data_IF_313730385137
#
_entry.id   IF_313730385137
#
_cell.length_a   1.000
_cell.length_b   1.000
_cell.length_c   1.000
_cell.angle_alpha   90.00
_cell.angle_beta   90.00
_cell.angle_gamma   90.00
#
_symmetry.space_group_name_H-M   'P 1'
#
loop_
_entity.id
_entity.type
_entity.pdbx_description
1 polymer ?
#
# COMPACT_ATOMS: atom_id res chain seq x y z
N UNK A 1 -5.31 -60.48 41.85
CA UNK A 1 -6.22 -59.28 41.37
C UNK A 1 -5.10 -58.04 40.21
N UNK A 2 -4.71 -58.62 39.94
CA UNK A 2 -3.51 -57.88 38.64
C UNK A 2 -4.49 -58.40 37.12
N UNK A 3 -4.79 -59.42 36.87
CA UNK A 3 -5.21 -59.56 35.35
C UNK A 3 -6.60 -58.91 35.10
N UNK A 4 -7.40 -58.39 35.30
CA UNK A 4 -8.96 -57.99 35.44
C UNK A 4 -8.40 -56.37 35.23
N UNK A 5 -7.06 -56.05 35.17
CA UNK A 5 -7.00 -54.25 35.19
C UNK A 5 -6.83 -54.45 33.41
N UNK A 6 -5.86 -55.49 33.04
CA UNK A 6 -5.87 -55.33 31.41
C UNK A 6 -6.61 -55.33 30.58
N UNK A 7 -7.65 -56.34 30.91
CA UNK A 7 -9.18 -56.85 30.53
C UNK A 7 -9.89 -55.72 30.59
N UNK A 8 -10.13 -54.81 31.37
CA UNK A 8 -10.82 -53.33 31.27
C UNK A 8 -9.87 -52.25 30.06
N UNK A 9 -8.79 -51.77 30.68
CA UNK A 9 -8.13 -51.37 29.38
C UNK A 9 -8.84 -51.76 27.72
N UNK A 10 -8.60 -52.88 27.77
CA UNK A 10 -8.84 -53.37 26.70
C UNK A 10 -10.19 -53.07 26.07
N UNK A 11 -11.23 -52.67 26.82
CA UNK A 11 -12.79 -52.65 26.38
C UNK A 11 -12.71 -51.14 26.13
N UNK A 12 -12.17 -50.36 26.65
CA UNK A 12 -12.58 -48.77 26.64
C UNK A 12 -11.52 -48.32 25.23
N UNK A 13 -10.77 -49.25 24.57
CA UNK A 13 -10.48 -49.21 22.75
C UNK A 13 -11.77 -49.23 21.89
N UNK A 14 -12.63 -49.71 22.37
CA UNK A 14 -13.77 -49.64 21.43
C UNK A 14 -15.12 -48.90 21.38
N UNK A 15 -15.00 -48.05 22.77
CA UNK A 15 -15.89 -46.74 22.64
C UNK A 15 -14.62 -45.61 22.19
N UNK A 16 -13.78 -45.45 21.66
CA UNK A 16 -12.87 -44.00 21.46
C UNK A 16 -13.02 -43.49 19.50
N UNK A 17 -14.80 -44.07 19.30
CA UNK A 17 -15.28 -44.00 18.13
C UNK A 17 -16.80 -43.77 17.59
N UNK A 18 -17.15 -42.53 18.58
CA UNK A 18 -18.17 -42.15 18.10
C UNK A 18 -17.97 -41.35 16.42
N UNK A 19 -18.89 -41.53 15.76
CA UNK A 19 -18.46 -40.92 14.54
C UNK A 19 -18.86 -39.53 14.83
N UNK A 20 -18.09 -38.41 14.98
CA UNK A 20 -18.65 -37.18 15.12
C UNK A 20 -19.48 -36.86 13.66
N UNK A 21 -20.55 -36.40 13.46
CA UNK A 21 -21.65 -35.99 12.50
C UNK A 21 -20.82 -34.56 12.33
N UNK A 22 -20.50 -34.98 10.69
CA UNK A 22 -19.66 -33.95 10.28
C UNK A 22 -20.88 -32.31 10.49
N UNK A 23 -19.88 -31.50 11.23
CA UNK A 23 -20.26 -29.73 11.00
C UNK A 23 -20.91 -29.90 9.38
N UNK A 24 -20.86 -30.31 8.46
CA UNK A 24 -20.39 -29.30 7.35
C UNK A 24 -20.89 -30.82 6.28
N UNK A 25 -22.36 -29.97 5.48
CA UNK A 25 -22.62 -30.96 4.62
C UNK A 25 -22.03 -31.87 3.18
N UNK A 26 -20.83 -31.02 3.17
CA UNK A 26 -19.99 -30.85 2.30
C UNK A 26 -18.53 -31.28 2.67
N UNK A 27 -17.68 -31.93 1.98
CA UNK A 27 -16.17 -32.12 2.03
C UNK A 27 -15.53 -31.30 2.11
N UNK A 28 -14.45 -30.74 2.96
CA UNK A 28 -13.53 -30.00 2.67
C UNK A 28 -12.42 -29.64 1.26
N UNK A 29 -12.88 -30.44 0.42
CA UNK A 29 -12.08 -29.86 -0.32
C UNK A 29 -13.04 -29.67 -1.61
N UNK A 30 -14.41 -30.19 -1.78
CA UNK A 30 -15.57 -29.39 -2.48
C UNK A 30 -15.60 -27.90 -2.02
N UNK A 31 -15.50 -27.77 -0.98
CA UNK A 31 -15.81 -26.11 -0.24
C UNK A 31 -14.71 -25.42 -1.23
N UNK A 32 -13.30 -25.40 -0.40
CA UNK A 32 -12.24 -25.44 -1.14
C UNK A 32 -11.96 -24.62 -1.92
N UNK A 33 -12.20 -25.85 -3.74
CA UNK A 33 -12.84 -25.73 -5.05
C UNK A 33 -13.84 -24.86 -5.20
N UNK A 34 -14.73 -24.40 -4.60
CA UNK A 34 -16.02 -23.26 -4.64
C UNK A 34 -15.14 -22.11 -4.22
N UNK A 35 -14.47 -21.99 -2.81
CA UNK A 35 -14.19 -20.73 -2.75
C UNK A 35 -12.73 -20.17 -3.50
N UNK A 36 -12.20 -21.49 -4.21
CA UNK A 36 -11.24 -20.39 -5.64
C UNK A 36 -11.95 -20.20 -6.46
N UNK A 37 -13.19 -20.67 -7.59
CA UNK A 37 -13.59 -20.58 -8.38
C UNK A 37 -14.99 -19.12 -7.97
N UNK A 38 -15.34 -18.64 -7.03
CA UNK A 38 -15.65 -17.44 -6.84
C UNK A 38 -14.83 -16.34 -6.85
N UNK A 39 -13.96 -16.85 -5.75
CA UNK A 39 -12.72 -15.80 -5.69
C UNK A 39 -12.04 -15.58 -6.94
N UNK A 40 -12.08 -16.30 -7.57
CA UNK A 40 -11.43 -15.93 -9.42
C UNK A 40 -12.52 -15.51 -10.08
N UNK A 41 -13.36 -16.08 -9.79
CA UNK A 41 -14.26 -15.07 -10.73
C UNK A 41 -14.92 -13.87 -10.17
N UNK A 42 -14.63 -13.64 -9.03
CA UNK A 42 -15.12 -12.26 -8.36
C UNK A 42 -13.73 -11.57 -8.91
N UNK A 43 -12.38 -11.61 -9.01
CA UNK A 43 -11.68 -10.97 -8.97
C UNK A 43 -11.44 -10.56 -11.14
N UNK A 44 -12.12 -11.05 -11.83
CA UNK A 44 -12.15 -11.35 -13.02
C UNK A 44 -13.50 -10.33 -13.20
N UNK A 45 -14.84 -10.66 -12.26
CA UNK A 45 -15.81 -9.46 -12.64
C UNK A 45 -16.02 -8.19 -12.84
N UNK A 46 -14.33 -7.69 -11.77
CA UNK A 46 -14.09 -6.05 -12.27
C UNK A 46 -12.99 -5.87 -13.20
N UNK A 47 -12.93 -4.86 -13.97
CA UNK A 47 -12.24 -4.73 -15.08
C UNK A 47 -11.03 -3.95 -14.77
N UNK A 48 -11.05 -3.44 -13.39
CA UNK A 48 -9.64 -2.75 -12.76
C UNK A 48 -9.98 -2.63 -11.43
N UNK A 49 -8.88 -3.47 -10.55
CA UNK A 49 -8.83 -3.17 -8.99
C UNK A 49 -8.68 -1.77 -8.30
N UNK A 50 -8.02 -1.67 -7.42
CA UNK A 50 -6.99 -0.60 -6.91
C UNK A 50 -7.11 -0.89 -5.40
N UNK A 51 -5.60 -0.51 -5.41
CA UNK A 51 -4.98 -0.84 -4.03
C UNK A 51 -4.29 0.49 -3.32
N UNK A 52 -4.39 1.03 -2.32
CA UNK A 52 -3.48 1.57 -1.64
C UNK A 52 -3.03 1.24 -0.11
N UNK A 53 -1.53 1.00 -0.40
CA UNK A 53 -0.79 -0.30 0.85
C UNK A 53 0.46 0.75 1.39
N UNK A 54 -0.19 0.66 2.52
CA UNK A 54 0.78 1.27 3.23
C UNK A 54 1.70 0.02 4.22
N UNK A 55 3.29 -0.08 3.57
CA UNK A 55 3.16 -1.41 4.11
C UNK A 55 3.75 -1.82 5.89
N UNK A 56 4.28 -0.48 6.37
CA UNK A 56 4.68 0.07 7.78
C UNK A 56 4.56 1.31 7.95
N UNK A 57 4.28 1.30 9.38
CA UNK A 57 3.26 3.07 9.53
C UNK A 57 4.24 4.20 9.46
N UNK A 58 5.97 3.59 9.18
CA UNK A 58 7.01 4.49 9.38
C UNK A 58 7.10 5.03 8.06
N UNK A 59 5.88 4.61 7.00
CA UNK A 59 6.61 4.73 5.45
C UNK A 59 5.10 5.50 4.66
N UNK A 60 4.95 6.19 3.80
CA UNK A 60 4.06 6.51 2.90
C UNK A 60 3.46 5.52 2.57
N UNK A 61 2.23 6.26 1.57
CA UNK A 61 1.37 4.61 0.64
C UNK A 61 1.86 4.55 -0.50
N UNK A 62 1.66 3.21 -1.42
CA UNK A 62 1.89 3.54 -2.52
C UNK A 62 0.59 2.50 -3.21
N UNK A 63 0.49 3.24 -4.33
CA UNK A 63 -0.49 2.96 -5.33
C UNK A 63 -0.59 2.19 -6.09
N UNK A 64 -1.38 1.41 -6.58
CA UNK A 64 -1.23 0.10 -7.33
C UNK A 64 -2.74 0.24 -7.73
N UNK A 65 -2.78 -0.51 -9.34
CA UNK A 65 -4.11 -1.01 -10.37
C UNK A 65 -3.46 -2.38 -10.91
N UNK A 66 -5.02 -3.13 -10.90
CA UNK A 66 -4.30 -4.33 -11.30
C UNK A 66 -5.80 -5.03 -12.12
N UNK A 67 -5.23 -5.75 -13.47
CA UNK A 67 -6.47 -5.77 -14.26
C UNK A 67 -6.38 -7.31 -14.43
N UNK A 68 -6.98 -7.95 -13.72
CA UNK A 68 -7.22 -9.72 -13.63
C UNK A 68 -7.52 -10.13 -14.98
N UNK A 69 -6.76 -11.25 -15.45
CA UNK A 69 -7.22 -11.80 -16.83
C UNK A 69 -7.15 -13.06 -16.61
N UNK A 70 -7.83 -14.04 -17.37
CA UNK A 70 -8.11 -15.44 -17.97
C UNK A 70 -6.28 -15.63 -17.60
N UNK A 71 -6.23 -17.75 -17.09
CA UNK A 71 -4.77 -18.03 -17.39
C UNK A 71 -3.87 -17.60 -16.05
N UNK A 72 -4.07 -17.16 -15.18
CA UNK A 72 -4.02 -16.57 -13.80
C UNK A 72 -2.70 -16.06 -13.98
N UNK A 73 -3.18 -14.42 -15.17
CA UNK A 73 -2.38 -13.32 -15.28
C UNK A 73 -2.92 -12.16 -14.67
N UNK A 74 -2.47 -11.17 -14.72
CA UNK A 74 -2.69 -10.03 -14.20
C UNK A 74 -1.54 -9.05 -15.07
N UNK A 75 -2.35 -7.81 -14.89
CA UNK A 75 -1.56 -6.65 -15.57
C UNK A 75 -1.53 -5.69 -14.12
N UNK A 76 -0.69 -5.12 -14.10
CA UNK A 76 -0.31 -4.13 -12.43
C UNK A 76 0.45 -2.91 -12.76
N UNK A 77 0.00 -1.74 -12.83
CA UNK A 77 0.19 -0.57 -12.75
C UNK A 77 0.37 0.21 -11.80
N UNK A 78 1.70 0.93 -11.32
CA UNK A 78 1.62 1.56 -10.02
C UNK A 78 2.72 3.40 -10.43
N UNK A 79 2.95 3.93 -9.31
CA UNK A 79 3.77 4.96 -9.66
C UNK A 79 4.80 5.28 -10.29
N UNK A 80 5.50 3.73 -10.52
CA UNK A 80 6.80 3.28 -10.99
C UNK A 80 6.90 2.72 -12.14
N UNK A 81 5.35 2.84 -12.07
CA UNK A 81 5.33 1.91 -14.46
C UNK A 81 3.83 1.94 -14.92
N UNK A 82 3.47 1.95 -16.28
CA UNK A 82 2.62 1.17 -16.91
C UNK A 82 2.01 -0.21 -16.84
N UNK A 83 0.69 -0.41 -17.08
CA UNK A 83 0.10 -1.87 -16.97
C UNK A 83 1.46 -2.62 -17.52
N UNK A 84 1.55 -3.59 -16.59
CA UNK A 84 2.46 -4.86 -17.45
C UNK A 84 1.89 -6.12 -16.52
N UNK A 85 1.84 -6.82 -17.65
CA UNK A 85 1.24 -8.31 -17.65
C UNK A 85 2.64 -9.24 -16.54
N UNK A 86 1.79 -9.79 -15.37
CA UNK A 86 2.56 -10.70 -14.55
C UNK A 86 1.44 -11.88 -14.43
N UNK A 87 2.12 -12.68 -13.27
CA UNK A 87 0.80 -13.52 -13.02
C UNK A 87 0.52 -14.06 -11.53
N UNK A 88 -0.32 -14.45 -11.11
CA UNK A 88 -0.71 -14.70 -9.82
C UNK A 88 -1.49 -16.36 -9.40
N UNK A 89 -1.65 -16.54 -8.60
CA UNK A 89 -2.47 -18.09 -8.15
C UNK A 89 -3.16 -17.86 -6.82
N UNK A 90 -4.50 -18.38 -6.53
CA UNK A 90 -4.98 -18.56 -5.45
C UNK A 90 -4.50 -19.89 -4.95
N UNK A 91 -3.15 -19.88 -3.32
CA UNK A 91 -2.86 -20.64 -2.63
C UNK A 91 -4.01 -21.16 -1.78
N UNK A 92 -4.22 -22.26 -1.26
CA UNK A 92 -4.99 -22.56 -0.11
C UNK A 92 -4.30 -23.63 0.72
N UNK A 93 -3.06 -23.88 0.53
CA UNK A 93 -2.38 -24.36 1.45
C UNK A 93 -2.21 -24.11 3.02
N UNK A 94 -2.29 -23.09 2.67
CA UNK A 94 -1.85 -22.36 4.52
C UNK A 94 -3.25 -20.92 4.29
N UNK A 95 -4.61 -21.37 4.13
CA UNK A 95 -5.41 -20.74 3.89
C UNK A 95 -5.57 -20.13 2.26
N UNK A 96 -6.90 -19.41 2.37
CA UNK A 96 -7.52 -18.70 0.63
C UNK A 96 -5.98 -17.26 0.49
N UNK A 97 -5.05 -17.53 -0.18
CA UNK A 97 -4.02 -16.43 -0.31
C UNK A 97 -4.21 -16.14 -2.08
N UNK A 98 -3.93 -14.55 -1.96
CA UNK A 98 -3.67 -14.23 -3.53
C UNK A 98 -2.39 -13.97 -3.37
N UNK A 99 -1.39 -14.42 -3.91
CA UNK A 99 -0.25 -14.20 -4.48
C UNK A 99 0.10 -13.98 -5.73
N UNK A 100 1.01 -13.03 -5.72
CA UNK A 100 1.79 -12.02 -6.80
C UNK A 100 3.37 -13.20 -6.82
N UNK A 101 3.11 -14.05 -8.25
CA UNK A 101 4.42 -15.32 -8.56
C UNK A 101 5.20 -15.17 -9.45
N UNK A 102 5.03 -14.09 -10.03
CA UNK A 102 6.17 -13.85 -10.66
C UNK A 102 6.45 -11.98 -10.52
N UNK A 103 7.63 -11.98 -10.77
CA UNK A 103 8.14 -10.16 -10.65
C UNK A 103 7.38 -9.09 -11.52
N UNK A 104 6.67 -8.07 -10.41
CA UNK A 104 6.06 -6.90 -10.80
C UNK A 104 6.04 -5.49 -9.71
N UNK A 105 5.70 -4.71 -9.67
CA UNK A 105 5.57 -3.42 -8.76
C UNK A 105 5.32 -4.08 -7.40
N UNK A 106 4.44 -4.51 -7.01
CA UNK A 106 4.31 -4.66 -5.84
C UNK A 106 5.43 -5.82 -5.35
N UNK A 107 6.55 -5.94 -6.31
CA UNK A 107 7.51 -6.98 -5.29
C UNK A 107 8.77 -6.19 -5.02
N UNK A 108 8.94 -4.55 -5.67
CA UNK A 108 10.12 -3.58 -5.20
C UNK A 108 9.68 -3.18 -4.20
N UNK A 109 8.37 -3.22 -3.19
CA UNK A 109 8.21 -2.88 -2.22
C UNK A 109 9.24 -4.44 -1.00
N UNK A 110 9.22 -5.35 -1.56
CA UNK A 110 9.78 -6.84 -0.62
C UNK A 110 11.46 -7.05 -1.10
N UNK A 111 12.04 -6.36 -2.49
CA UNK A 111 12.96 -6.42 -2.39
C UNK A 111 14.46 -6.22 -1.48
N UNK A 112 14.78 -7.35 -1.26
CA UNK A 112 15.97 -7.45 -0.17
C UNK A 112 17.44 -6.18 -0.87
N UNK A 113 17.05 -6.20 -2.07
CA UNK A 113 18.78 -6.04 -2.90
C UNK A 113 18.38 -4.05 -3.42
N UNK A 114 17.52 -3.73 -3.22
CA UNK A 114 17.26 -2.27 -3.93
C UNK A 114 18.42 -1.23 -2.72
N UNK A 115 19.15 -0.77 -3.33
CA UNK A 115 20.79 -0.19 -2.94
C UNK A 115 19.41 1.11 -1.77
N UNK A 116 18.47 1.39 -2.37
CA UNK A 116 18.06 2.15 -1.31
C UNK A 116 17.31 1.81 -0.19
N UNK A 117 16.32 0.58 0.05
CA UNK A 117 15.73 -0.04 0.81
C UNK A 117 16.59 -0.64 1.86
N UNK A 118 16.15 -0.96 3.30
CA UNK A 118 16.46 -1.55 4.27
C UNK A 118 16.86 -3.06 4.02
N UNK A 119 18.19 -3.21 4.08
CA UNK A 119 18.85 -4.65 3.27
C UNK A 119 18.50 -5.48 4.49
N UNK A 120 17.96 -6.64 3.22
CA UNK A 120 17.27 -8.08 3.90
C UNK A 120 15.55 -7.85 4.08
N UNK A 121 15.33 -6.76 3.85
CA UNK A 121 13.76 -6.29 4.51
C UNK A 121 12.83 -5.57 3.36
N UNK A 122 13.89 -5.23 2.55
CA UNK A 122 13.24 -3.76 1.45
C UNK A 122 12.43 -2.81 2.27
N UNK A 123 11.22 -2.43 2.02
CA UNK A 123 10.36 -1.98 2.03
C UNK A 123 9.21 -2.24 2.93
N UNK A 124 9.48 -3.12 3.45
CA UNK A 124 8.38 -3.98 4.26
C UNK A 124 6.83 -4.68 3.44
N UNK A 125 7.14 -4.81 2.35
CA UNK A 125 5.83 -5.42 1.09
C UNK A 125 5.71 -6.20 1.22
N UNK A 126 4.58 -6.92 1.62
CA UNK A 126 3.80 -8.61 0.99
C UNK A 126 3.85 -8.37 -0.47
N UNK A 127 3.33 -9.63 -1.03
CA UNK A 127 3.38 -10.07 -2.40
C UNK A 127 2.37 -11.14 -2.26
N UNK A 128 2.21 -11.49 -0.74
CA UNK A 128 1.24 -12.71 -0.55
C UNK A 128 0.14 -12.19 0.12
N UNK A 129 -0.68 -12.36 0.08
CA UNK A 129 -2.20 -11.51 1.06
C UNK A 129 -2.68 -13.16 0.91
N UNK A 130 -3.46 -13.22 2.32
CA UNK A 130 -4.65 -13.95 3.04
C UNK A 130 -5.72 -13.03 2.45
N UNK A 131 -6.73 -13.74 1.69
CA UNK A 131 -8.22 -13.10 1.60
C UNK A 131 -9.08 -13.17 2.90
N UNK A 132 -9.45 -12.25 3.66
CA UNK A 132 -10.15 -12.22 4.62
C UNK A 132 -11.79 -11.91 4.18
N UNK A 133 -12.26 -11.53 3.22
CA UNK A 133 -13.55 -11.30 2.50
C UNK A 133 -13.07 -11.11 1.19
N UNK A 134 -14.01 -11.51 0.52
CA UNK A 134 -14.37 -11.27 -0.99
C UNK A 134 -16.02 -10.80 -1.03
N UNK A 135 -16.18 -9.77 -1.43
CA UNK A 135 -17.12 -9.24 -2.31
C UNK A 135 -17.00 -8.81 -3.30
N UNK A 136 -18.74 -8.30 -4.16
CA UNK A 136 -18.75 -7.77 -5.81
C UNK A 136 -17.79 -6.54 -5.33
N UNK A 137 -17.88 -5.89 -4.15
CA UNK A 137 -16.95 -4.07 -4.01
C UNK A 137 -15.71 -4.29 -3.64
N UNK A 138 -15.37 -5.38 -2.83
CA UNK A 138 -14.17 -5.37 -1.96
C UNK A 138 -13.68 -6.51 -2.02
N UNK A 139 -12.14 -6.75 -1.91
CA UNK A 139 -11.73 -7.53 -0.97
C UNK A 139 -10.84 -7.26 -0.32
N UNK A 140 -11.21 -7.73 1.12
CA UNK A 140 -10.20 -7.68 2.22
C UNK A 140 -9.07 -8.42 2.57
N UNK A 141 -8.12 -7.85 2.22
CA UNK A 141 -6.73 -8.82 2.85
C UNK A 141 -5.78 -8.76 3.74
N UNK A 142 -5.01 -9.66 3.84
CA UNK A 142 -4.17 -9.56 4.84
C UNK A 142 -2.61 -9.69 4.55
N UNK A 143 -1.88 -9.11 4.56
CA UNK A 143 -0.02 -9.36 4.10
C UNK A 143 0.09 -10.87 4.79
N UNK A 144 0.40 -11.48 4.26
CA UNK A 144 1.07 -13.07 4.84
C UNK A 144 2.67 -13.05 5.89
N UNK A 145 3.58 -12.31 5.66
CA UNK A 145 4.60 -12.11 6.36
C UNK A 145 4.55 -10.40 7.60
N UNK A 146 3.81 -9.51 7.05
CA UNK A 146 3.46 -8.14 7.73
C UNK A 146 2.61 -8.37 8.23
N UNK A 147 1.68 -8.86 8.00
CA UNK A 147 0.13 -8.62 8.92
C UNK A 147 -0.38 -7.49 8.51
N UNK A 148 -0.16 -6.91 7.45
CA UNK A 148 -1.17 -5.45 7.18
C UNK A 148 -1.68 -5.50 6.66
N UNK A 149 -3.34 -5.30 6.91
CA UNK A 149 -4.50 -5.02 6.26
C UNK A 149 -4.49 -4.17 5.19
N UNK A 150 -4.81 -4.63 3.71
CA UNK A 150 -4.64 -3.78 2.80
C UNK A 150 -6.16 -4.31 2.20
N UNK A 151 -6.63 -3.45 1.38
CA UNK A 151 -7.77 -3.75 0.42
C UNK A 151 -7.86 -3.85 -1.48
N UNK A 152 -8.37 -4.38 -1.89
CA UNK A 152 -8.62 -4.23 -3.13
C UNK A 152 -10.23 -3.72 -3.46
N UNK A 153 -10.51 -2.55 -4.32
CA UNK A 153 -11.70 -1.76 -4.80
C UNK A 153 -11.68 -1.46 -6.29
N UNK A 154 -13.05 -2.08 -6.22
CA UNK A 154 -13.24 -1.31 -7.85
C UNK A 154 -12.50 -0.17 -8.29
N UNK A 155 -11.79 0.26 -9.16
CA UNK A 155 -11.10 0.88 -9.88
C UNK A 155 -11.78 1.75 -10.73
N UNK A 156 -12.07 3.47 -10.77
CA UNK A 156 -12.66 4.07 -11.90
C UNK A 156 -11.63 4.70 -13.06
N UNK A 157 -11.95 4.77 -13.92
CA UNK A 157 -11.56 5.66 -15.17
C UNK A 157 -10.54 6.41 -14.76
N UNK A 158 -10.77 7.30 -13.49
CA UNK A 158 -10.30 8.22 -12.84
C UNK A 158 -9.18 8.09 -12.07
N UNK A 159 -9.29 6.65 -11.45
CA UNK A 159 -8.17 6.30 -10.83
C UNK A 159 -7.21 6.07 -11.45
N UNK A 160 -7.23 5.14 -12.76
CA UNK A 160 -6.44 5.18 -14.12
C UNK A 160 -5.33 6.92 -14.40
N UNK A 161 -6.51 7.39 -14.63
CA UNK A 161 -5.84 8.77 -15.27
C UNK A 161 -5.06 9.53 -13.55
N UNK A 162 -5.86 9.14 -12.65
CA UNK A 162 -5.05 9.82 -11.73
C UNK A 162 -3.96 9.10 -11.28
N UNK A 163 -3.17 7.88 -11.52
CA UNK A 163 -1.86 7.04 -11.55
C UNK A 163 -1.39 7.47 -12.41
N UNK A 164 -2.04 7.66 -13.46
CA UNK A 164 -0.86 7.83 -15.03
C UNK A 164 -0.51 9.40 -14.51
N UNK A 165 -1.60 10.78 -14.17
CA UNK A 165 -0.95 11.49 -13.96
C UNK A 165 0.22 11.43 -12.60
N UNK A 166 -0.10 11.42 -11.53
CA UNK A 166 0.70 11.14 -10.92
C UNK A 166 2.47 10.99 -11.22
N UNK A 167 2.48 9.46 -11.76
CA UNK A 167 3.75 8.93 -13.23
C UNK A 167 4.37 9.88 -13.75
N UNK A 168 3.74 10.46 -14.89
CA UNK A 168 3.79 11.24 -16.02
C UNK A 168 4.02 12.92 -15.63
N UNK A 169 3.06 13.29 -14.71
CA UNK A 169 3.27 14.94 -14.07
C UNK A 169 3.64 15.50 -13.14
N UNK A 170 3.32 14.21 -11.77
CA UNK A 170 3.85 14.93 -10.36
C UNK A 170 5.31 14.59 -9.88
N UNK A 171 5.42 13.46 -10.52
CA UNK A 171 7.11 12.68 -10.03
C UNK A 171 8.03 13.85 -10.80
N UNK A 172 7.79 14.63 -12.01
CA UNK A 172 8.58 15.38 -12.45
C UNK A 172 8.83 16.66 -12.13
N UNK A 173 7.94 16.99 -10.96
CA UNK A 173 7.46 18.04 -10.74
C UNK A 173 8.98 18.39 -9.35
N UNK A 174 9.18 17.40 -9.41
CA UNK A 174 10.40 17.12 -7.77
C UNK A 174 11.83 17.15 -8.66
N UNK A 175 11.86 16.84 -9.67
CA UNK A 175 13.12 17.18 -10.84
C UNK A 175 13.77 18.50 -10.67
N UNK A 176 14.88 19.00 -10.22
CA UNK A 176 15.38 20.18 -10.43
C UNK A 176 16.94 20.16 -11.21
N UNK A 177 16.93 21.35 -11.92
CA UNK A 177 18.46 21.29 -12.76
C UNK A 177 19.59 21.78 -11.57
N UNK A 178 20.53 21.16 -12.14
CA UNK A 178 21.55 21.64 -11.21
C UNK A 178 22.08 22.82 -10.31
N UNK A 179 21.76 24.26 -10.91
CA UNK A 179 21.87 25.04 -10.05
C UNK A 179 20.46 25.73 -9.38
N UNK A 180 19.32 24.79 -9.69
CA UNK A 180 17.56 25.20 -8.90
C UNK A 180 17.74 24.72 -7.44
N UNK A 181 17.24 25.57 -6.56
CA UNK A 181 16.73 24.66 -5.34
C UNK A 181 15.15 25.59 -4.66
N UNK A 182 14.52 24.59 -4.08
CA UNK A 182 13.86 25.21 -3.47
C UNK A 182 14.01 26.27 -2.53
N UNK A 183 13.35 27.79 -2.67
CA UNK A 183 12.94 28.28 -1.73
C UNK A 183 11.71 28.80 -0.98
N UNK A 184 12.06 28.33 0.65
CA UNK A 184 10.77 28.34 1.39
C UNK A 184 10.10 30.13 0.99
N UNK A 185 9.30 30.16 1.23
CA UNK A 185 7.99 31.24 1.79
C UNK A 185 7.30 31.06 2.75
N UNK A 186 7.03 31.66 4.14
CA UNK A 186 6.01 31.35 4.86
C UNK A 186 5.10 32.59 5.16
N UNK A 187 3.99 32.97 5.06
CA UNK A 187 3.23 33.83 4.84
C UNK A 187 3.37 34.71 3.72
N UNK A 188 3.81 34.26 2.75
CA UNK A 188 4.57 35.62 1.67
C UNK A 188 5.64 35.86 1.81
N UNK A 189 6.46 35.80 2.93
CA UNK A 189 7.54 36.16 3.28
C UNK A 189 8.52 35.23 2.87
N UNK A 190 9.82 35.34 2.53
CA UNK A 190 11.11 34.87 2.26
C UNK A 190 11.49 34.33 3.29
N UNK A 191 12.02 33.06 4.02
CA UNK A 191 12.71 32.41 4.83
C UNK A 191 13.54 31.63 4.69
N UNK A 192 14.42 31.22 5.86
CA UNK A 192 15.31 30.33 5.40
C UNK A 192 15.04 28.66 5.63
N UNK A 193 14.75 27.45 5.02
CA UNK A 193 14.38 26.63 4.59
C UNK A 193 14.46 25.30 3.69
N UNK A 194 14.20 24.61 4.01
CA UNK A 194 14.39 24.08 2.36
C UNK A 194 13.20 22.62 2.88
N UNK A 195 13.12 21.82 1.88
CA UNK A 195 12.13 20.48 1.37
C UNK A 195 13.15 19.31 0.97
N UNK A 196 12.65 18.54 1.66
CA UNK A 196 13.46 16.96 1.33
C UNK A 196 12.19 16.18 0.94
N UNK A 197 11.87 15.28 -0.46
CA UNK A 197 10.81 14.48 -0.82
C UNK A 197 11.65 13.06 -0.68
N UNK A 198 11.93 12.14 -0.31
CA UNK A 198 12.19 10.30 -0.33
C UNK A 198 11.11 10.01 -1.26
N UNK A 199 11.23 9.98 -2.88
CA UNK A 199 9.92 9.33 -3.44
C UNK A 199 9.87 7.52 -3.27
N UNK A 200 10.68 7.06 -2.79
CA UNK A 200 10.74 5.99 -2.53
C UNK A 200 10.05 5.05 -0.89
N UNK A 201 10.43 5.95 -0.30
CA UNK A 201 10.08 6.07 1.03
C UNK A 201 8.80 6.75 1.40
N UNK A 202 8.30 7.42 0.31
CA UNK A 202 7.28 8.23 0.31
C UNK A 202 7.26 9.55 1.85
N UNK A 203 8.59 9.85 1.75
CA UNK A 203 8.32 10.90 3.21
C UNK A 203 9.09 12.14 2.72
N UNK A 204 8.48 13.28 3.56
CA UNK A 204 8.88 14.21 3.40
C UNK A 204 9.46 15.36 4.71
N UNK A 205 10.35 16.09 4.54
CA UNK A 205 10.87 16.50 5.51
C UNK A 205 10.90 18.31 5.20
N UNK A 206 10.53 19.00 6.03
CA UNK A 206 10.49 20.69 5.63
C UNK A 206 11.29 21.54 7.15
N UNK A 207 12.43 22.04 6.68
CA UNK A 207 13.39 22.55 7.69
C UNK A 207 12.85 23.88 7.40
N UNK A 208 12.79 25.07 8.39
CA UNK A 208 12.26 25.59 8.41
C UNK A 208 13.14 26.87 9.59
N UNK A 209 13.47 28.23 9.54
CA UNK A 209 14.40 28.84 10.29
C UNK A 209 15.65 28.64 10.32
N UNK A 210 16.22 29.43 11.33
CA UNK A 210 17.83 29.17 11.32
C UNK A 210 18.22 28.35 12.37
N UNK A 211 16.93 27.27 13.24
CA UNK A 211 17.03 26.08 14.25
C UNK A 211 16.95 24.95 13.20
N UNK A 212 17.08 24.17 14.31
CA UNK A 212 17.14 22.26 13.67
C UNK A 212 15.35 22.33 13.72
N UNK A 213 14.73 23.03 13.68
CA UNK A 213 13.33 22.99 13.52
C UNK A 213 12.88 22.56 11.69
N UNK A 214 11.62 21.41 12.11
CA UNK A 214 11.65 20.13 11.22
C UNK A 214 9.89 19.83 11.23
N UNK A 215 9.63 19.84 10.34
CA UNK A 215 7.96 18.94 9.91
C UNK A 215 8.57 18.21 8.82
N UNK A 216 7.86 16.42 9.87
CA UNK A 216 8.50 15.32 8.90
C UNK A 216 7.14 14.41 8.74
N UNK A 217 7.23 13.73 7.94
CA UNK A 217 6.35 12.77 8.04
C UNK A 217 6.29 11.65 6.84
N UNK A 218 4.66 10.96 7.18
CA UNK A 218 5.00 9.93 5.34
C UNK A 218 3.49 10.67 4.73
N UNK A 219 3.49 10.59 3.68
CA UNK A 219 2.51 10.53 2.51
C UNK A 219 2.13 9.78 1.40
N UNK A 220 1.08 9.99 0.70
CA UNK A 220 0.44 9.17 -0.17
C UNK A 220 0.55 10.54 -1.74
N UNK A 221 0.79 9.82 -2.60
CA UNK A 221 1.09 10.43 -4.18
C UNK A 221 -0.64 11.02 -4.14
N UNK A 222 -1.13 11.74 -4.85
CA UNK A 222 -1.98 12.47 -5.77
C UNK A 222 -1.93 13.14 -6.97
N UNK A 223 -2.69 13.41 -7.81
CA UNK A 223 -2.53 13.84 -8.90
C UNK A 223 -1.96 15.53 -8.60
N UNK A 224 -2.79 16.14 -7.43
CA UNK A 224 -2.42 17.74 -6.82
C UNK A 224 -1.85 17.73 -6.02
N UNK A 225 -0.84 17.11 -5.60
CA UNK A 225 0.41 16.86 -4.80
C UNK A 225 0.28 15.31 -4.11
N UNK A 226 0.74 16.10 -2.45
CA UNK A 226 1.25 14.95 -1.58
C UNK A 226 -0.04 15.07 -0.88
N UNK A 227 -0.59 14.17 -0.24
CA UNK A 227 -1.87 13.83 0.66
C UNK A 227 -0.57 13.26 2.24
N UNK A 228 -0.68 13.86 3.06
CA UNK A 228 -0.14 13.65 4.33
C UNK A 228 -0.56 12.73 5.35
N UNK A 229 -0.18 11.30 5.79
CA UNK A 229 -0.46 10.38 6.40
C UNK A 229 -1.32 10.81 7.43
N UNK A 230 -0.46 12.10 8.33
CA UNK A 230 -0.85 12.66 9.37
C UNK A 230 -1.04 14.50 9.28
N UNK A 231 -2.43 14.85 9.74
CA UNK A 231 -2.33 16.62 9.58
C UNK A 231 -1.06 16.95 10.63
N UNK A 232 -0.22 18.23 9.78
CA UNK A 232 0.34 19.11 10.51
C UNK A 232 -0.29 20.23 11.04
N UNK A 233 -0.19 20.50 12.57
CA UNK A 233 -0.34 21.67 13.45
C UNK A 233 1.20 22.51 13.93
N UNK A 234 1.46 23.52 13.31
CA UNK A 234 2.74 23.95 13.14
C UNK A 234 2.43 25.58 13.82
N UNK A 235 3.45 26.07 14.80
CA UNK A 235 3.35 27.42 15.24
C UNK A 235 4.40 28.16 15.03
N UNK A 236 4.43 28.96 13.65
CA UNK A 236 5.60 29.84 13.24
C UNK A 236 5.33 31.21 13.47
N UNK A 237 6.08 31.95 13.91
CA UNK A 237 6.04 33.37 13.98
C UNK A 237 4.56 33.98 14.99
N UNK A 238 4.54 33.00 15.89
CA UNK A 238 3.16 33.18 16.25
C UNK A 238 1.68 33.12 15.68
N UNK A 239 1.92 32.35 14.16
CA UNK A 239 0.79 31.85 13.60
C UNK A 239 0.64 30.45 13.87
N UNK A 240 -0.24 30.16 14.19
CA UNK A 240 -0.51 28.32 14.02
C UNK A 240 -1.22 28.28 12.57
N UNK A 241 -0.63 27.31 11.52
CA UNK A 241 -0.60 26.68 10.58
C UNK A 241 -0.75 25.67 10.56
N UNK A 242 -1.97 24.93 9.89
CA UNK A 242 -2.91 23.78 10.32
C UNK A 242 -3.28 23.01 8.55
N UNK A 243 -1.92 22.00 8.07
CA UNK A 243 -2.40 21.52 6.71
C UNK A 243 -2.30 19.94 7.00
N UNK A 244 -2.97 19.60 5.93
CA UNK A 244 -2.68 17.39 5.73
C UNK A 244 -2.25 17.27 4.33
N UNK A 245 -1.85 18.27 3.46
CA UNK A 245 -0.84 18.11 2.10
C UNK A 245 -0.83 19.07 1.76
N UNK A 246 0.37 19.18 0.83
CA UNK A 246 1.11 19.43 0.03
C UNK A 246 0.74 19.77 -1.96
N UNK A 247 -0.09 20.59 -1.85
CA UNK A 247 -0.19 20.69 -3.03
C UNK A 247 0.90 21.54 -4.11
N UNK A 248 1.06 20.45 -5.66
CA UNK A 248 2.44 20.66 -6.06
C UNK A 248 1.75 21.07 -7.64
N UNK A 249 2.62 22.24 -8.12
CA UNK A 249 2.07 22.83 -9.61
C UNK A 249 3.02 22.76 -10.28
N UNK A 250 3.16 22.20 -11.41
CA UNK A 250 4.57 22.18 -12.56
C UNK A 250 4.90 23.71 -12.82
N UNK A 251 4.05 24.81 -13.32
CA UNK A 251 4.21 26.29 -13.70
C UNK A 251 3.09 26.96 -13.28
N UNK A 252 3.50 27.95 -12.27
CA UNK A 252 5.22 27.56 -12.09
C UNK A 252 5.44 26.82 -11.03
N UNK A 253 7.02 25.82 -11.51
CA UNK A 253 7.05 25.02 -10.82
C UNK A 253 6.87 25.40 -8.43
N UNK A 254 6.31 25.03 -8.09
CA UNK A 254 5.44 25.03 -6.46
C UNK A 254 5.17 23.93 -6.30
N UNK A 255 5.62 24.19 -4.52
CA UNK A 255 5.05 23.01 -3.22
C UNK A 255 4.46 23.89 -2.46
N UNK A 256 3.40 24.15 -1.89
CA UNK A 256 2.76 24.77 -1.32
C UNK A 256 1.54 23.97 -0.29
N UNK A 257 1.41 24.32 1.00
CA UNK A 257 0.45 23.73 2.09
C UNK A 257 -1.11 24.13 1.71
N UNK A 258 -1.52 22.81 1.65
CA UNK A 258 -3.34 23.33 1.35
C UNK A 258 -4.09 23.55 2.22
N UNK A 259 -3.54 24.39 3.12
CA UNK A 259 -4.32 25.56 4.04
C UNK A 259 -4.79 26.40 3.08
N UNK A 260 -6.34 27.05 3.50
CA UNK A 260 -6.50 28.28 2.57
C UNK A 260 -5.64 29.63 2.47
N UNK A 261 -4.57 29.71 2.86
CA UNK A 261 -3.71 30.80 2.63
C UNK A 261 -2.20 30.10 2.32
N UNK A 262 -2.46 29.12 2.01
CA UNK A 262 -0.87 28.37 1.45
C UNK A 262 0.43 28.77 2.54
N UNK A 263 -0.02 28.86 3.47
CA UNK A 263 0.81 29.66 4.35
C UNK A 263 2.21 29.12 4.29
N UNK A 264 2.65 27.71 3.75
CA UNK A 264 3.68 27.56 3.52
C UNK A 264 4.09 27.13 2.40
N UNK A 265 4.62 27.94 1.38
CA UNK A 265 5.43 27.76 0.18
C UNK A 265 6.52 27.59 -0.57
N UNK A 266 6.81 26.77 -1.52
CA UNK A 266 8.07 26.77 -1.92
C UNK A 266 7.99 26.69 -3.17
N UNK A 267 9.05 27.92 -3.65
CA UNK A 267 9.39 28.11 -5.15
C UNK A 267 10.71 27.58 -5.53
N UNK A 268 11.21 27.25 -6.80
CA UNK A 268 11.79 26.92 -7.39
C UNK A 268 12.67 28.54 -8.04
N UNK A 269 13.61 28.67 -7.63
CA UNK A 269 14.90 29.73 -7.85
C UNK A 269 16.11 29.06 -8.52
N UNK A 270 16.31 29.64 -9.27
CA UNK A 270 18.03 29.64 -10.14
C UNK A 270 19.21 30.74 -9.23
#
# INVERSE_FOLDING_TARGET
MKNYCYLFLFVCLFIACSEDEPIFQESSGTRLSEYIAQSNATLLSVPCWKMTYYPVDTLGGYSFLFKFKENNRVEIASESGDFQESSYRLDLSQGPMLVFDSYNYIHDLANPNDANGARGTGLYGDYEFIIQKITEDVLQLTGRKRGVNVQLEKATEQDEKNLASVRNDLLKCFELQASEYWALSINNKRVVGSIAIDMLKHLYTIHYGTSDDKISGAYLMTPDGLKLNKPVSVKIEDKQIDFDGLLVKKDPQTIASNDPSKSLTFTVKS
#
